data_IF_131242763750
#
_entry.id   IF_131242763750
#
_cell.length_a   1.000
_cell.length_b   1.000
_cell.length_c   1.000
_cell.angle_alpha   90.00
_cell.angle_beta   90.00
_cell.angle_gamma   90.00
#
_symmetry.space_group_name_H-M   'P 1'
#
loop_
_entity.id
_entity.type
_entity.pdbx_description
1 polymer ?
#
# COMPACT_ATOMS: atom_id res chain seq x y z
N UNK A 1 -2.39 -30.85 3.47
CA UNK A 1 -1.42 -29.82 3.34
C UNK A 1 -1.82 -28.45 3.28
N UNK A 2 -1.97 -27.34 4.51
CA UNK A 2 -2.34 -25.79 4.41
C UNK A 2 -0.81 -25.85 3.40
N UNK A 3 -0.73 -24.53 2.01
CA UNK A 3 0.25 -24.14 1.57
C UNK A 3 0.66 -23.12 2.49
N UNK A 4 1.95 -22.76 3.05
CA UNK A 4 1.66 -21.23 3.45
C UNK A 4 1.58 -20.32 2.63
N UNK A 5 1.07 -19.37 3.78
CA UNK A 5 0.32 -17.71 3.14
C UNK A 5 1.45 -17.05 2.58
N UNK A 6 1.53 -16.64 0.87
CA UNK A 6 2.36 -15.83 0.88
C UNK A 6 2.46 -14.19 0.95
N UNK A 7 2.18 -13.75 1.59
CA UNK A 7 2.04 -12.41 2.04
C UNK A 7 2.15 -12.18 3.50
N UNK A 8 3.47 -12.47 3.83
CA UNK A 8 3.96 -11.98 4.89
C UNK A 8 5.35 -10.93 4.07
N UNK A 9 4.79 -9.83 4.26
CA UNK A 9 5.24 -8.50 3.61
C UNK A 9 6.51 -8.37 4.87
N UNK A 10 7.93 -9.09 3.85
CA UNK A 10 8.96 -9.34 5.05
C UNK A 10 9.57 -7.44 4.82
N UNK A 11 9.61 -7.07 5.90
CA UNK A 11 10.45 -5.59 5.75
C UNK A 11 11.31 -5.49 4.66
N UNK A 12 11.39 -4.26 3.70
CA UNK A 12 12.35 -4.46 3.10
C UNK A 12 13.62 -3.99 3.56
N UNK A 13 14.43 -4.29 4.30
CA UNK A 13 15.42 -3.74 4.22
C UNK A 13 16.39 -3.88 3.28
N UNK A 14 17.45 -2.67 3.80
CA UNK A 14 18.53 -2.28 2.76
C UNK A 14 19.04 -3.63 2.45
N UNK A 15 19.62 -4.08 1.28
CA UNK A 15 20.75 -5.18 1.70
C UNK A 15 21.53 -5.16 0.40
N UNK A 16 22.55 -5.78 0.25
CA UNK A 16 23.84 -6.04 -0.68
C UNK A 16 23.62 -7.57 -0.90
N UNK A 17 23.67 -7.82 -2.22
CA UNK A 17 23.84 -9.21 -2.58
C UNK A 17 25.21 -9.16 -3.77
N UNK A 18 26.00 -9.89 -3.09
CA UNK A 18 27.46 -10.37 -3.43
C UNK A 18 27.44 -11.61 -4.17
N UNK A 19 27.87 -11.66 -5.58
CA UNK A 19 27.89 -13.57 -5.79
C UNK A 19 29.56 -13.32 -4.59
N UNK A 20 29.67 -15.18 -4.50
CA UNK A 20 30.89 -15.67 -3.93
C UNK A 20 31.25 -16.29 -4.18
N UNK A 21 32.34 -16.93 -4.41
CA UNK A 21 32.37 -18.54 -4.92
C UNK A 21 32.33 -19.25 -3.94
N UNK A 22 32.09 -20.73 -4.69
CA UNK A 22 31.74 -22.11 -3.98
C UNK A 22 32.32 -22.47 -2.45
N UNK A 23 33.39 -22.19 -2.20
CA UNK A 23 34.85 -22.26 -1.01
C UNK A 23 34.02 -21.53 0.25
N UNK A 24 33.46 -20.42 -0.24
CA UNK A 24 32.35 -19.91 0.70
C UNK A 24 30.63 -19.71 1.38
N UNK A 25 30.37 -21.68 0.55
CA UNK A 25 29.12 -22.41 0.96
C UNK A 25 29.54 -22.32 2.30
N UNK A 26 28.46 -22.07 3.10
CA UNK A 26 27.53 -22.13 4.22
C UNK A 26 28.28 -21.20 5.42
N UNK A 27 28.91 -20.46 4.94
CA UNK A 27 29.57 -18.67 5.78
C UNK A 27 28.39 -18.07 6.10
N UNK A 28 27.83 -17.30 7.21
CA UNK A 28 27.11 -16.74 7.66
C UNK A 28 26.74 -15.70 6.12
N UNK A 29 25.41 -15.48 6.27
CA UNK A 29 24.60 -14.60 5.12
C UNK A 29 24.97 -15.18 3.45
N UNK A 30 25.73 -16.41 3.54
CA UNK A 30 25.77 -16.85 1.84
C UNK A 30 24.82 -18.06 1.96
N UNK A 31 24.19 -17.76 0.47
CA UNK A 31 22.78 -18.61 0.33
C UNK A 31 23.10 -19.31 -0.94
N UNK A 32 22.97 -20.23 -0.98
CA UNK A 32 22.97 -21.31 -2.11
C UNK A 32 21.44 -21.33 -3.02
N UNK A 33 21.83 -20.78 -4.58
CA UNK A 33 20.73 -20.84 -5.57
C UNK A 33 20.70 -21.64 -6.07
N UNK A 34 19.98 -22.42 -6.63
CA UNK A 34 20.20 -23.31 -8.19
C UNK A 34 19.39 -23.05 -9.03
N UNK A 35 19.80 -22.45 -10.14
CA UNK A 35 19.20 -22.29 -11.86
C UNK A 35 19.61 -23.26 -12.73
N UNK A 36 18.54 -23.59 -13.77
CA UNK A 36 18.92 -24.35 -14.57
C UNK A 36 19.30 -23.74 -15.85
N UNK A 37 20.21 -23.90 -16.90
CA UNK A 37 20.31 -23.26 -17.95
C UNK A 37 20.80 -24.24 -19.13
N UNK A 38 20.10 -23.77 -19.90
CA UNK A 38 20.07 -25.05 -21.44
C UNK A 38 21.41 -25.07 -22.12
N UNK A 39 21.64 -26.67 -21.91
CA UNK A 39 22.92 -27.02 -22.98
C UNK A 39 24.14 -27.16 -21.50
N UNK A 40 23.75 -26.62 -20.29
CA UNK A 40 24.87 -26.81 -19.02
C UNK A 40 24.38 -27.54 -18.04
N UNK A 41 22.91 -27.94 -17.94
CA UNK A 41 22.34 -27.88 -16.44
C UNK A 41 21.97 -27.19 -15.68
N UNK A 42 21.84 -27.96 -14.22
CA UNK A 42 21.64 -27.32 -12.98
C UNK A 42 23.03 -26.86 -12.53
N UNK A 43 23.00 -25.11 -12.17
CA UNK A 43 24.43 -24.39 -11.67
C UNK A 43 23.53 -24.00 -10.35
N UNK A 44 24.56 -24.03 -9.18
CA UNK A 44 24.54 -23.70 -8.50
C UNK A 44 25.74 -22.24 -8.29
N UNK A 45 24.89 -21.02 -7.69
CA UNK A 45 24.84 -19.89 -7.33
C UNK A 45 25.42 -19.52 -6.06
N UNK A 46 26.30 -19.12 -5.69
CA UNK A 46 26.33 -18.46 -4.18
C UNK A 46 26.10 -16.91 -4.00
N UNK A 47 25.46 -16.27 -3.06
CA UNK A 47 25.59 -14.88 -2.98
C UNK A 47 25.62 -15.01 -1.43
N UNK A 48 26.15 -13.67 -1.02
CA UNK A 48 26.46 -13.24 0.33
C UNK A 48 25.40 -12.15 0.47
N UNK A 49 24.47 -12.19 1.45
CA UNK A 49 23.13 -11.24 1.60
C UNK A 49 24.04 -10.46 2.86
N UNK A 50 24.14 -8.91 2.85
CA UNK A 50 25.09 -8.27 3.94
C UNK A 50 23.79 -7.05 3.52
N UNK A 51 23.66 -6.75 4.84
CA UNK A 51 22.67 -6.00 5.49
C UNK A 51 23.59 -3.86 5.64
N UNK A 52 22.52 -3.30 5.14
CA UNK A 52 23.48 -1.90 4.94
C UNK A 52 22.90 -0.85 5.27
N UNK A 53 23.74 0.33 5.94
CA UNK A 53 23.34 1.19 6.47
C UNK A 53 22.98 2.27 4.73
N UNK A 54 21.93 2.72 5.42
CA UNK A 54 21.09 4.04 3.96
C UNK A 54 21.99 4.98 4.35
N UNK A 55 22.79 5.56 4.83
CA UNK A 55 23.24 6.84 5.28
C UNK A 55 24.98 6.65 4.80
N UNK A 56 25.34 5.61 5.00
CA UNK A 56 26.94 5.65 4.94
C UNK A 56 27.43 4.11 3.63
N UNK A 57 26.06 3.74 3.41
CA UNK A 57 26.21 2.46 2.05
C UNK A 57 26.82 1.32 2.61
N UNK A 58 27.42 1.35 3.84
CA UNK A 58 28.21 0.50 4.49
C UNK A 58 27.52 -0.93 5.25
N UNK A 59 28.04 -1.96 4.97
CA UNK A 59 28.27 -3.28 5.27
C UNK A 59 27.99 -3.41 6.76
N UNK A 60 26.92 -3.87 7.74
CA UNK A 60 26.92 -4.03 9.30
C UNK A 60 26.04 -4.73 9.94
N UNK A 61 26.31 -5.76 10.63
CA UNK A 61 25.28 -6.57 10.89
C UNK A 61 24.09 -6.47 11.98
N UNK A 62 25.01 -5.19 12.97
CA UNK A 62 23.46 -3.80 13.20
C UNK A 62 22.20 -3.17 13.25
N UNK A 63 22.10 -3.10 11.47
CA UNK A 63 21.24 -2.67 11.26
C UNK A 63 19.39 -2.67 11.68
N UNK A 64 18.92 -1.50 11.59
CA UNK A 64 17.79 -1.71 12.24
C UNK A 64 16.90 -0.49 11.56
N UNK A 65 15.57 -1.05 11.40
CA UNK A 65 15.14 -0.49 10.36
C UNK A 65 14.04 0.82 11.01
N UNK A 66 14.48 2.30 11.19
CA UNK A 66 13.16 3.07 11.85
C UNK A 66 12.31 3.41 10.95
N UNK A 67 11.22 3.59 11.29
CA UNK A 67 9.84 3.99 10.93
C UNK A 67 9.41 5.56 11.50
N UNK A 68 9.21 6.45 10.75
CA UNK A 68 8.90 7.79 11.07
C UNK A 68 7.97 8.36 10.22
N UNK A 69 7.34 9.87 10.77
CA UNK A 69 6.30 10.60 9.96
C UNK A 69 7.24 11.94 9.84
N UNK A 70 7.48 12.16 9.09
CA UNK A 70 7.43 13.93 8.73
C UNK A 70 6.76 14.84 7.75
N UNK A 71 6.21 16.20 8.90
CA UNK A 71 5.61 17.18 7.45
C UNK A 71 6.42 17.27 6.35
N UNK A 72 6.29 17.22 5.10
CA UNK A 72 6.75 17.63 3.70
C UNK A 72 5.46 18.42 3.30
N UNK A 73 6.32 19.54 2.62
CA UNK A 73 5.67 20.51 1.77
C UNK A 73 5.88 20.14 0.26
N UNK A 74 4.32 19.89 -0.21
CA UNK A 74 4.46 19.49 -1.31
C UNK A 74 4.46 21.22 -2.32
N UNK A 75 4.95 21.22 -3.15
CA UNK A 75 5.28 22.15 -4.05
C UNK A 75 4.22 22.86 -4.74
N UNK A 76 3.80 23.91 -4.86
CA UNK A 76 2.13 23.94 -5.91
C UNK A 76 2.65 23.18 -7.28
N UNK A 77 1.21 22.99 -8.16
CA UNK A 77 1.74 22.15 -9.61
C UNK A 77 0.55 23.26 -10.50
N UNK A 78 1.49 24.10 -11.07
CA UNK A 78 0.79 25.45 -12.50
C UNK A 78 0.34 24.53 -13.54
N UNK A 79 -1.25 25.30 -13.22
CA UNK A 79 -1.50 24.68 -14.28
C UNK A 79 -1.22 24.33 -15.93
N UNK A 80 -1.35 23.07 -16.32
CA UNK A 80 -0.98 23.17 -17.87
C UNK A 80 -1.97 22.24 -18.69
N UNK A 81 -2.64 22.78 -19.65
CA UNK A 81 -3.67 22.81 -20.44
C UNK A 81 -3.41 22.08 -21.19
N UNK A 82 -2.18 21.83 -22.12
CA UNK A 82 -1.89 20.91 -22.80
C UNK A 82 -1.68 19.53 -22.40
N UNK A 83 -1.13 19.04 -21.27
CA UNK A 83 -1.48 18.07 -20.15
C UNK A 83 -2.17 17.57 -19.58
N UNK A 84 -3.19 18.47 -19.51
CA UNK A 84 -4.97 18.63 -18.58
C UNK A 84 -4.72 18.45 -16.91
N UNK A 85 -3.38 18.97 -16.51
CA UNK A 85 -3.14 19.43 -15.52
C UNK A 85 -3.41 20.57 -14.90
N UNK A 86 -4.90 20.04 -13.58
CA UNK A 86 -5.08 21.39 -13.35
C UNK A 86 -4.25 21.83 -12.20
N UNK A 87 -4.64 23.01 -12.02
CA UNK A 87 -3.54 23.90 -10.95
C UNK A 87 -3.85 23.64 -9.40
N UNK A 88 -3.22 23.01 -8.84
CA UNK A 88 -3.09 22.83 -7.35
C UNK A 88 -2.22 23.65 -6.20
N UNK A 89 -2.64 23.94 -5.39
CA UNK A 89 -2.36 24.80 -4.16
C UNK A 89 -0.95 23.92 -3.11
N UNK A 90 0.15 24.42 -3.05
CA UNK A 90 0.83 23.50 -2.39
C UNK A 90 0.38 23.57 -1.22
N UNK A 91 0.69 22.33 -0.41
CA UNK A 91 0.06 22.00 1.02
C UNK A 91 1.29 21.38 2.08
N UNK A 92 0.84 21.22 3.41
CA UNK A 92 1.53 19.95 4.15
C UNK A 92 1.09 18.33 4.40
N UNK A 93 1.77 17.57 3.92
CA UNK A 93 1.39 16.51 3.73
C UNK A 93 2.64 15.76 4.65
N UNK A 94 1.62 14.59 5.42
CA UNK A 94 2.54 13.85 6.54
C UNK A 94 3.27 12.67 5.75
N UNK A 95 4.14 12.73 5.59
CA UNK A 95 5.00 11.76 4.86
C UNK A 95 5.84 10.41 5.36
N UNK A 96 5.08 9.16 5.67
CA UNK A 96 6.04 8.16 6.29
C UNK A 96 6.89 7.66 5.65
N UNK A 97 7.95 7.49 6.12
CA UNK A 97 9.44 7.17 6.03
C UNK A 97 10.12 5.08 6.55
N UNK A 98 10.44 5.07 6.11
CA UNK A 98 11.70 3.54 6.64
C UNK A 98 12.79 3.80 6.07
N UNK A 99 13.80 3.75 7.15
CA UNK A 99 15.27 4.42 6.87
C UNK A 99 15.97 2.90 7.56
N UNK A 100 16.83 2.58 6.54
CA UNK A 100 18.06 1.49 7.99
C UNK A 100 19.27 1.88 8.03
N UNK A 101 19.12 1.89 9.38
CA UNK A 101 20.24 2.42 10.20
C UNK A 101 21.42 1.34 11.02
N UNK A 102 22.39 1.52 10.64
CA UNK A 102 23.75 0.93 11.65
C UNK A 102 23.69 1.32 12.91
N UNK A 103 24.17 0.92 14.12
CA UNK A 103 23.90 1.61 15.23
C UNK A 103 24.73 2.87 15.25
N UNK A 104 25.75 3.46 14.65
CA UNK A 104 26.31 4.50 15.23
C UNK A 104 25.40 5.77 13.99
N UNK A 105 24.88 5.78 13.36
CA UNK A 105 23.72 7.18 12.73
C UNK A 105 22.24 6.64 13.24
N UNK A 106 21.62 5.27 13.46
CA UNK A 106 20.77 5.17 14.50
C UNK A 106 21.02 5.64 15.83
N UNK A 107 21.54 5.74 16.54
CA UNK A 107 21.82 6.39 17.73
C UNK A 107 22.31 8.04 17.22
N UNK A 108 22.81 8.32 16.67
CA UNK A 108 23.03 9.95 15.84
C UNK A 108 21.56 10.73 15.93
N UNK A 109 20.61 9.73 15.09
CA UNK A 109 19.32 10.06 14.71
C UNK A 109 18.30 10.15 15.69
N UNK A 110 18.27 9.36 16.62
CA UNK A 110 17.79 9.34 17.96
C UNK A 110 18.05 10.09 18.84
N UNK A 111 19.33 11.11 18.87
CA UNK A 111 19.81 12.14 19.66
C UNK A 111 19.44 13.52 18.97
N UNK A 112 19.09 13.27 17.71
CA UNK A 112 18.76 14.75 17.16
C UNK A 112 17.31 14.85 17.33
N UNK A 113 16.78 14.03 17.43
CA UNK A 113 15.15 14.01 18.16
C UNK A 113 14.77 14.20 19.72
N UNK A 114 15.68 14.11 20.49
CA UNK A 114 16.04 13.70 21.55
C UNK A 114 14.97 15.56 22.70
N UNK A 115 15.80 16.25 21.52
CA UNK A 115 15.03 17.95 22.45
C UNK A 115 13.68 18.27 21.58
N UNK A 116 13.31 17.31 20.55
CA UNK A 116 12.20 17.75 20.22
C UNK A 116 10.86 16.76 20.92
N UNK A 117 11.50 15.46 21.15
CA UNK A 117 10.85 14.43 22.24
C UNK A 117 10.70 14.78 23.68
N UNK A 118 11.26 15.63 24.16
CA UNK A 118 11.45 16.09 25.78
C UNK A 118 10.10 16.97 25.63
N UNK A 119 10.10 18.22 24.50
CA UNK A 119 9.13 19.37 24.65
C UNK A 119 7.66 19.17 24.33
N UNK A 120 7.69 17.47 23.18
CA UNK A 120 6.48 17.75 22.60
C UNK A 120 5.64 16.83 24.01
N UNK A 121 4.28 16.43 23.12
CA UNK A 121 3.36 15.65 24.24
C UNK A 121 3.29 14.28 23.22
N UNK A 122 3.51 13.32 24.25
CA UNK A 122 2.79 12.20 23.58
C UNK A 122 1.17 12.05 23.26
N UNK A 123 0.87 11.88 21.90
CA UNK A 123 -0.58 11.67 21.18
C UNK A 123 -0.72 10.24 20.73
N UNK A 124 -1.75 10.03 21.67
CA UNK A 124 -1.81 8.25 20.74
C UNK A 124 -2.14 8.50 19.28
N UNK A 125 -1.32 7.51 18.13
CA UNK A 125 -1.22 7.65 17.12
C UNK A 125 -2.49 7.25 17.01
N UNK A 126 -3.76 7.90 16.07
CA UNK A 126 -4.65 7.88 15.89
C UNK A 126 -4.87 6.05 15.11
N UNK A 127 -5.84 5.07 15.95
CA UNK A 127 -5.60 3.90 15.60
C UNK A 127 -5.43 3.69 14.25
N UNK A 128 -4.90 3.65 13.21
CA UNK A 128 -4.64 3.14 11.33
C UNK A 128 -6.30 2.88 11.35
N UNK A 129 -6.80 3.69 10.84
CA UNK A 129 -7.82 2.54 10.04
C UNK A 129 -7.60 2.19 9.52
N UNK A 130 -7.49 0.90 9.91
CA UNK A 130 -7.40 -0.10 9.34
C UNK A 130 -8.38 -0.32 7.68
N UNK A 131 -7.69 -0.18 6.71
CA UNK A 131 -8.92 -0.17 5.24
C UNK A 131 -9.36 -1.23 5.86
N UNK A 132 -10.46 -1.39 6.32
CA UNK A 132 -11.61 -2.07 6.66
C UNK A 132 -11.34 -3.72 6.38
N UNK A 133 -10.77 -4.30 6.20
CA UNK A 133 -10.08 -5.76 5.81
C UNK A 133 -11.54 -6.11 5.12
N UNK A 134 -11.34 -6.19 3.62
CA UNK A 134 -12.02 -6.34 2.90
C UNK A 134 -12.92 -7.50 3.31
N UNK A 135 -13.65 -7.70 4.20
CA UNK A 135 -14.64 -8.67 4.92
C UNK A 135 -15.20 -9.61 3.87
N UNK A 136 -14.40 -10.14 3.08
CA UNK A 136 -14.81 -11.43 2.78
C UNK A 136 -15.79 -12.52 3.19
N UNK A 137 -16.98 -12.18 2.93
CA UNK A 137 -18.44 -12.62 3.39
C UNK A 137 -18.89 -12.66 2.08
N UNK A 138 -18.89 -13.54 1.48
CA UNK A 138 -19.83 -14.20 0.16
C UNK A 138 -21.38 -13.75 1.15
N UNK A 139 -21.84 -12.81 0.75
CA UNK A 139 -23.64 -12.54 1.28
C UNK A 139 -23.90 -11.08 0.47
N UNK A 140 -25.24 -11.12 0.40
CA UNK A 140 -25.14 -9.61 0.15
C UNK A 140 -25.59 -9.10 1.34
N UNK A 141 -24.69 -7.53 1.15
CA UNK A 141 -24.83 -6.70 2.15
C UNK A 141 -25.60 -6.22 2.95
N UNK A 142 -25.49 -6.71 4.19
CA UNK A 142 -26.87 -6.18 5.46
C UNK A 142 -27.14 -5.17 5.60
N UNK A 143 -25.92 -3.85 5.28
CA UNK A 143 -26.75 -2.33 5.12
C UNK A 143 -27.33 -1.85 4.00
N UNK A 144 -27.63 -2.20 2.96
CA UNK A 144 -28.21 -2.44 1.50
C UNK A 144 -29.65 -2.30 2.07
N UNK A 145 -30.19 -1.23 2.81
CA UNK A 145 -31.86 -0.52 2.27
C UNK A 145 -32.18 -1.94 1.39
N UNK A 146 -33.89 -1.91 1.45
CA UNK A 146 -34.51 -2.52 0.31
C UNK A 146 -34.44 -1.74 -0.79
N UNK A 147 -34.91 -0.48 -0.47
CA UNK A 147 -34.56 0.72 -1.44
C UNK A 147 -33.65 0.57 -2.58
N UNK A 148 -32.00 0.50 -2.20
CA UNK A 148 -30.87 -0.14 -2.56
C UNK A 148 -30.83 -1.64 -3.14
N UNK A 149 -31.56 -2.52 -2.96
CA UNK A 149 -31.50 -3.48 -3.47
C UNK A 149 -32.60 -3.28 -4.67
N UNK A 150 -33.67 -2.66 -4.71
CA UNK A 150 -34.13 -3.06 -6.02
C UNK A 150 -34.21 -2.03 -6.97
N UNK A 151 -33.00 -0.53 -6.54
CA UNK A 151 -32.52 -0.29 -7.64
C UNK A 151 -31.24 -0.76 -7.99
N UNK A 152 -30.93 -1.52 -7.42
CA UNK A 152 -29.65 -2.19 -7.83
C UNK A 152 -29.95 -3.54 -9.14
N UNK A 153 -31.29 -3.82 -8.15
CA UNK A 153 -32.10 -5.11 -9.36
C UNK A 153 -31.96 -4.73 -10.70
N UNK A 154 -32.91 -3.12 -10.93
CA UNK A 154 -33.41 -2.44 -12.10
C UNK A 154 -32.16 -2.02 -12.54
N UNK A 155 -31.06 -1.55 -12.10
CA UNK A 155 -29.58 -1.14 -12.76
C UNK A 155 -29.03 -2.11 -13.83
N UNK A 156 -29.29 -3.71 -12.88
CA UNK A 156 -28.85 -4.69 -13.54
C UNK A 156 -29.51 -5.51 -14.59
N UNK A 157 -30.83 -5.31 -14.38
CA UNK A 157 -32.00 -6.59 -15.37
C UNK A 157 -32.37 -5.15 -16.43
N UNK A 158 -32.87 -4.21 -15.88
CA UNK A 158 -33.87 -3.42 -16.92
C UNK A 158 -33.43 -2.17 -17.28
N UNK A 159 -32.37 -1.74 -16.47
CA UNK A 159 -31.77 0.43 -16.96
C UNK A 159 -31.16 -0.20 -18.24
N UNK A 160 -31.55 0.89 -19.40
CA UNK A 160 -30.67 0.77 -20.49
C UNK A 160 -28.84 1.17 -20.30
N UNK A 161 -28.33 0.53 -21.13
CA UNK A 161 -26.86 0.80 -20.79
C UNK A 161 -26.40 2.72 -20.98
N UNK A 162 -27.17 3.51 -21.00
CA UNK A 162 -26.91 4.87 -21.34
C UNK A 162 -27.22 5.38 -19.96
N UNK A 163 -27.78 4.83 -18.62
CA UNK A 163 -27.82 5.30 -17.66
C UNK A 163 -26.90 4.49 -17.13
N UNK A 164 -26.51 3.51 -16.94
CA UNK A 164 -24.76 3.01 -16.48
C UNK A 164 -23.81 3.87 -17.22
N UNK A 165 -23.96 4.20 -18.25
CA UNK A 165 -22.67 4.32 -19.24
C UNK A 165 -21.96 2.95 -19.39
N UNK A 166 -22.16 1.81 -19.47
CA UNK A 166 -22.23 1.04 -19.80
C UNK A 166 -20.78 0.34 -18.74
N UNK A 167 -20.91 1.04 -17.76
CA UNK A 167 -20.32 0.41 -16.41
C UNK A 167 -20.95 -0.71 -15.79
N UNK A 168 -20.33 -1.32 -15.14
CA UNK A 168 -20.77 -2.70 -14.46
C UNK A 168 -21.28 -1.99 -13.45
N UNK A 169 -22.47 -2.62 -12.85
CA UNK A 169 -23.25 -2.36 -11.64
C UNK A 169 -22.77 -3.34 -10.74
N UNK A 170 -22.04 -2.09 -9.71
CA UNK A 170 -21.51 -3.19 -8.52
C UNK A 170 -22.02 -3.71 -7.28
N UNK A 171 -21.38 -5.29 -7.51
CA UNK A 171 -22.79 -5.42 -6.72
C UNK A 171 -22.28 -5.61 -5.13
N UNK A 172 -21.67 -4.99 -4.51
CA UNK A 172 -21.87 -4.03 -3.37
C UNK A 172 -21.54 -2.86 -3.66
N UNK A 173 -21.52 -1.89 -1.81
CA UNK A 173 -21.03 -0.50 -1.79
C UNK A 173 -22.28 0.10 -2.06
N UNK A 174 -22.38 1.39 -1.76
CA UNK A 174 -22.84 2.48 -2.00
C UNK A 174 -23.20 3.04 -3.16
N UNK A 175 -24.48 3.46 -4.08
CA UNK A 175 -24.43 3.51 -5.77
C UNK A 175 -24.34 4.82 -5.61
N UNK A 176 -24.08 5.15 -7.27
CA UNK A 176 -23.99 6.51 -7.85
C UNK A 176 -25.38 7.15 -7.71
N UNK A 177 -25.06 8.58 -7.12
CA UNK A 177 -26.62 9.52 -7.09
C UNK A 177 -26.52 9.34 -8.49
N UNK A 178 -26.20 9.76 -9.49
CA UNK A 178 -26.67 9.63 -10.68
C UNK A 178 -27.70 8.56 -11.01
N UNK A 179 -27.14 7.09 -10.65
CA UNK A 179 -28.17 6.05 -10.54
C UNK A 179 -29.28 6.07 -10.06
N UNK A 180 -29.25 6.44 -8.67
CA UNK A 180 -30.40 6.57 -7.50
C UNK A 180 -30.96 7.75 -8.33
N UNK A 181 -31.00 8.52 -8.51
CA UNK A 181 -31.63 9.66 -9.12
C UNK A 181 -32.69 9.01 -10.42
N UNK A 182 -31.86 8.96 -11.44
CA UNK A 182 -32.46 7.70 -12.95
C UNK A 182 -33.66 6.88 -12.40
N UNK A 183 -33.54 6.14 -11.18
CA UNK A 183 -34.30 4.85 -10.84
C UNK A 183 -35.89 5.96 -10.12
N UNK A 184 -35.22 6.64 -9.46
CA UNK A 184 -36.55 7.84 -9.11
C UNK A 184 -37.57 8.70 -9.86
N UNK A 185 -36.80 8.84 -11.00
CA UNK A 185 -37.29 9.34 -12.31
C UNK A 185 -38.49 8.71 -12.96
N UNK A 186 -37.76 6.70 -13.07
CA UNK A 186 -38.20 5.83 -13.92
C UNK A 186 -39.38 5.77 -13.17
N UNK A 187 -39.21 5.62 -11.61
CA UNK A 187 -40.26 4.76 -10.40
C UNK A 187 -40.70 5.52 -9.65
N UNK A 188 -41.15 7.04 -10.02
CA UNK A 188 -41.42 8.13 -9.01
C UNK A 188 -42.71 7.72 -7.93
N UNK A 189 -43.11 6.62 -8.25
CA UNK A 189 -43.80 5.81 -7.00
C UNK A 189 -43.11 5.65 -5.63
N UNK A 190 -41.67 4.72 -6.09
CA UNK A 190 -40.87 4.50 -4.73
C UNK A 190 -39.11 5.39 -4.88
N UNK A 191 -40.15 6.23 -4.33
CA UNK A 191 -39.04 7.97 -3.91
C UNK A 191 -38.09 7.26 -3.03
N UNK A 192 -36.84 7.73 -3.40
CA UNK A 192 -35.73 7.60 -1.90
C UNK A 192 -36.02 7.81 -0.61
N UNK A 193 -36.38 6.64 0.39
CA UNK A 193 -36.63 7.08 1.69
C UNK A 193 -35.73 8.05 2.67
N UNK A 194 -36.14 8.67 3.30
CA UNK A 194 -35.54 9.47 3.85
C UNK A 194 -34.24 9.08 5.51
#
# INVERSE_FOLDING_TARGET
MRLPNPTREVPKMSIKATPVAPDQAGQPGVTETQTYVEGVGNVSVYIKVEKVDDVTEAVTDDVQTLRFSVPVWVEPVAADEEKGIEAEEGYWKVSNREIDLGKKNRDAFLKSLDKYLTASREIQAPAPRTVAAKKSTTGPNPELTEWRRRVRTWLTNEAPASVTHGEKVPDRGVLKGAWEAAYVEKHPQDPKPE
#
